data_IF_020403262212
#
_entry.id   IF_020403262212
#
_cell.length_a   1.000
_cell.length_b   1.000
_cell.length_c   1.000
_cell.angle_alpha   90.00
_cell.angle_beta   90.00
_cell.angle_gamma   90.00
#
_symmetry.space_group_name_H-M   'P 1'
#
loop_
_entity.id
_entity.type
_entity.pdbx_description
1 polymer ?
#
# COMPACT_ATOMS: atom_id res chain seq x y z
N UNK A 1 -19.81 -29.73 -9.67
CA UNK A 1 -19.91 -28.53 -10.48
C UNK A 1 -18.25 -28.43 -11.24
N UNK A 2 -18.67 -27.74 -12.67
CA UNK A 2 -17.92 -28.00 -14.07
C UNK A 2 -17.19 -27.10 -13.63
N UNK A 3 -15.31 -27.28 -13.85
CA UNK A 3 -14.54 -26.19 -14.14
C UNK A 3 -14.63 -25.61 -15.24
N UNK A 4 -14.99 -24.21 -14.93
CA UNK A 4 -14.91 -23.44 -16.11
C UNK A 4 -13.56 -22.42 -15.75
N UNK A 5 -12.62 -22.35 -15.93
CA UNK A 5 -11.16 -21.42 -16.30
C UNK A 5 -12.04 -19.78 -16.16
N UNK A 6 -11.50 -18.59 -15.42
CA UNK A 6 -11.95 -17.20 -15.54
C UNK A 6 -11.10 -16.88 -16.69
N UNK A 7 -11.97 -15.86 -17.49
CA UNK A 7 -11.64 -15.07 -18.74
C UNK A 7 -10.41 -14.37 -18.83
N UNK A 8 -9.49 -14.42 -19.44
CA UNK A 8 -8.30 -13.57 -19.79
C UNK A 8 -8.53 -11.88 -19.16
N UNK A 9 -7.82 -11.16 -18.71
CA UNK A 9 -7.63 -9.59 -18.52
C UNK A 9 -8.42 -9.03 -19.97
N UNK A 10 -9.27 -7.73 -20.18
CA UNK A 10 -9.21 -7.15 -21.22
C UNK A 10 -7.78 -6.51 -21.88
N UNK A 11 -7.69 -6.07 -22.66
CA UNK A 11 -6.80 -5.42 -23.37
C UNK A 11 -6.53 -3.82 -22.39
N UNK A 12 -5.68 -3.37 -22.53
CA UNK A 12 -5.36 -1.22 -22.27
C UNK A 12 -6.06 -0.80 -23.02
N UNK A 13 -7.08 -0.27 -22.49
CA UNK A 13 -7.88 0.99 -22.94
C UNK A 13 -6.96 1.91 -23.20
N UNK A 14 -7.15 2.04 -25.13
CA UNK A 14 -6.49 3.06 -25.23
C UNK A 14 -7.48 4.05 -25.66
N UNK A 15 -6.55 5.36 -25.16
CA UNK A 15 -7.20 7.04 -24.65
C UNK A 15 -8.20 7.64 -25.95
N UNK A 16 -8.53 6.98 -27.06
CA UNK A 16 -9.07 7.39 -28.38
C UNK A 16 -10.49 7.44 -28.49
N UNK A 17 -11.44 6.60 -27.62
CA UNK A 17 -12.54 6.17 -27.56
C UNK A 17 -13.45 6.27 -26.12
N UNK A 18 -13.89 7.62 -25.91
CA UNK A 18 -14.56 8.15 -25.22
C UNK A 18 -15.79 9.01 -25.71
N UNK A 19 -17.33 8.30 -26.10
CA UNK A 19 -17.72 8.83 -26.98
C UNK A 19 -18.18 10.18 -26.43
N UNK A 20 -18.01 11.53 -27.06
CA UNK A 20 -18.40 12.57 -26.47
C UNK A 20 -20.40 13.00 -26.17
N UNK A 21 -20.89 12.59 -25.25
CA UNK A 21 -22.00 12.94 -24.63
C UNK A 21 -22.48 14.12 -25.52
N UNK A 22 -23.41 14.28 -26.44
CA UNK A 22 -24.42 15.56 -26.80
C UNK A 22 -24.25 16.55 -25.53
N UNK A 23 -24.55 17.69 -25.78
CA UNK A 23 -24.50 18.52 -25.08
C UNK A 23 -26.42 18.51 -24.99
N UNK A 24 -27.01 18.85 -24.03
CA UNK A 24 -28.21 19.02 -23.50
C UNK A 24 -29.09 20.34 -24.54
N UNK A 25 -30.37 20.51 -24.81
CA UNK A 25 -30.94 21.11 -25.98
C UNK A 25 -31.03 22.40 -25.05
N UNK A 26 -30.88 23.81 -25.19
CA UNK A 26 -30.82 24.34 -25.11
C UNK A 26 -32.48 24.88 -24.31
N UNK A 27 -32.74 25.18 -23.01
CA UNK A 27 -33.72 26.28 -22.36
C UNK A 27 -33.14 27.29 -21.72
N UNK A 28 -33.68 28.46 -21.76
CA UNK A 28 -32.98 29.63 -20.96
C UNK A 28 -33.44 29.90 -19.72
N UNK A 29 -31.91 30.42 -19.50
CA UNK A 29 -32.20 31.37 -18.02
C UNK A 29 -31.22 30.27 -16.85
N UNK A 30 -29.97 30.21 -16.56
CA UNK A 30 -29.36 30.12 -15.66
C UNK A 30 -28.18 31.32 -15.37
N UNK A 31 -28.16 31.28 -14.19
CA UNK A 31 -26.86 32.81 -14.07
C UNK A 31 -25.83 32.43 -14.76
N UNK A 32 -24.92 32.81 -15.20
CA UNK A 32 -23.41 32.70 -15.56
C UNK A 32 -22.47 32.96 -14.42
N UNK A 33 -22.78 31.82 -13.56
CA UNK A 33 -21.15 31.79 -12.82
C UNK A 33 -20.22 31.13 -13.15
N UNK A 34 -19.55 31.56 -14.35
CA UNK A 34 -18.15 31.10 -14.86
C UNK A 34 -17.25 31.69 -13.94
N UNK A 35 -16.82 30.42 -13.14
CA UNK A 35 -15.85 30.70 -12.17
C UNK A 35 -14.81 30.73 -13.22
N UNK A 36 -14.24 32.60 -13.21
CA UNK A 36 -13.22 32.64 -14.84
C UNK A 36 -11.89 31.97 -13.51
N UNK A 37 -11.37 31.49 -13.60
CA UNK A 37 -10.31 30.45 -13.25
C UNK A 37 -9.25 31.59 -14.08
N UNK A 38 -8.38 32.50 -13.28
CA UNK A 38 -7.46 33.36 -13.75
C UNK A 38 -6.26 32.82 -13.35
N UNK A 39 -5.34 33.40 -14.02
CA UNK A 39 -3.95 33.11 -13.71
C UNK A 39 -3.62 33.16 -12.70
N UNK A 40 -4.00 34.47 -11.81
CA UNK A 40 -3.24 34.81 -10.32
C UNK A 40 -4.37 33.70 -9.15
N UNK A 41 -5.24 33.54 -9.86
CA UNK A 41 -6.22 32.27 -8.65
C UNK A 41 -5.50 31.42 -8.45
N UNK A 42 -4.80 30.83 -9.68
CA UNK A 42 -4.35 29.93 -10.11
C UNK A 42 -2.98 29.56 -9.50
N UNK A 43 -1.96 30.45 -9.26
CA UNK A 43 -0.96 30.67 -8.68
C UNK A 43 -1.11 30.86 -7.30
N UNK A 44 -2.22 32.06 -6.69
CA UNK A 44 -2.58 32.24 -5.37
C UNK A 44 -2.66 30.48 -4.38
N UNK A 45 -3.54 29.64 -5.51
CA UNK A 45 -3.96 28.60 -4.93
C UNK A 45 -2.72 27.42 -4.38
N UNK A 46 -1.87 27.61 -5.60
CA UNK A 46 -0.83 26.70 -5.62
C UNK A 46 0.43 27.16 -5.12
N UNK A 47 0.07 28.66 -4.54
CA UNK A 47 1.61 29.19 -3.05
C UNK A 47 0.94 28.57 -1.76
N UNK A 48 -0.57 28.42 -1.58
CA UNK A 48 -1.50 28.34 -0.31
C UNK A 48 -1.44 27.09 -0.03
N UNK A 49 -1.25 26.18 -1.01
CA UNK A 49 -0.94 24.56 -1.52
C UNK A 49 0.23 23.97 -1.27
N UNK A 50 1.09 24.72 -1.36
CA UNK A 50 2.78 24.58 -1.42
C UNK A 50 2.99 23.09 -0.68
N UNK A 51 3.02 23.39 0.66
CA UNK A 51 3.43 22.00 1.68
C UNK A 51 3.00 20.62 1.17
N UNK A 52 1.91 20.65 0.53
CA UNK A 52 1.52 18.98 0.39
C UNK A 52 1.53 19.01 -1.30
N UNK A 53 1.02 20.26 -2.10
CA UNK A 53 1.36 20.06 -3.41
C UNK A 53 2.08 19.83 -3.97
N UNK A 54 3.83 19.86 -4.13
CA UNK A 54 5.10 20.16 -4.16
C UNK A 54 5.27 18.55 -4.02
N UNK A 55 5.56 18.18 -2.78
CA UNK A 55 5.88 16.89 -2.47
C UNK A 55 5.12 15.56 -3.30
N UNK A 56 3.55 15.93 -3.36
CA UNK A 56 2.85 15.21 -4.36
C UNK A 56 2.80 15.01 -6.02
N UNK A 57 2.80 16.35 -6.13
CA UNK A 57 3.23 16.87 -8.03
C UNK A 57 4.86 15.58 -8.02
N UNK A 58 5.56 16.13 -7.25
CA UNK A 58 7.16 15.38 -7.30
C UNK A 58 6.83 13.84 -7.39
N UNK A 59 6.23 13.19 -5.89
CA UNK A 59 5.83 11.82 -6.31
C UNK A 59 5.12 11.56 -7.06
N UNK A 60 4.28 11.78 -7.57
CA UNK A 60 3.99 11.20 -8.88
C UNK A 60 4.52 11.41 -10.27
N UNK A 61 5.47 11.84 -10.59
CA UNK A 61 6.57 12.30 -11.55
C UNK A 61 7.50 11.27 -11.32
N UNK A 62 7.80 10.97 -10.38
CA UNK A 62 9.01 10.04 -9.49
C UNK A 62 8.35 8.51 -10.20
N UNK A 63 6.71 8.49 -9.23
CA UNK A 63 6.16 6.97 -9.93
C UNK A 63 6.15 6.80 -11.00
N UNK A 64 6.25 7.57 -12.06
CA UNK A 64 6.03 7.94 -13.63
C UNK A 64 7.40 7.30 -14.24
N UNK A 65 8.12 7.79 -13.97
CA UNK A 65 9.42 7.85 -14.57
C UNK A 65 10.02 6.40 -13.97
N UNK A 66 9.75 5.94 -13.18
CA UNK A 66 10.37 4.73 -12.33
C UNK A 66 9.23 3.32 -12.28
N UNK A 67 8.44 3.72 -13.02
CA UNK A 67 6.44 2.59 -13.16
C UNK A 67 6.41 2.22 -12.28
N UNK A 68 6.79 2.54 -10.80
CA UNK A 68 6.42 2.12 -9.26
C UNK A 68 6.46 2.91 -8.54
N UNK A 69 5.22 2.82 -7.41
CA UNK A 69 5.13 3.97 -6.84
C UNK A 69 6.17 3.26 -5.20
N UNK A 70 7.10 2.02 -5.26
CA UNK A 70 7.67 1.98 -4.41
C UNK A 70 8.89 2.17 -4.43
N UNK A 71 8.49 3.64 -3.74
CA UNK A 71 10.21 4.41 -3.53
C UNK A 71 11.34 3.79 -3.24
N UNK A 72 11.30 2.43 -2.70
CA UNK A 72 12.78 2.08 -2.55
C UNK A 72 13.48 1.69 -3.66
N UNK A 73 12.46 2.04 -4.77
CA UNK A 73 13.15 1.59 -6.55
C UNK A 73 13.33 2.83 -7.12
N UNK A 74 13.59 3.94 -6.28
CA UNK A 74 13.75 4.97 -7.02
C UNK A 74 15.50 5.72 -6.53
N UNK A 75 16.10 4.42 -6.15
CA UNK A 75 17.95 4.93 -6.36
C UNK A 75 18.15 6.26 -4.91
N UNK A 76 18.64 6.73 -5.60
CA UNK A 76 19.07 8.26 -4.52
C UNK A 76 17.51 8.88 -4.24
N UNK A 77 16.43 8.70 -5.02
CA UNK A 77 15.12 9.78 -4.67
C UNK A 77 14.48 9.02 -3.28
N UNK A 78 14.77 7.34 -3.22
CA UNK A 78 13.75 6.77 -2.17
C UNK A 78 13.87 7.57 -1.05
N UNK A 79 14.86 8.17 -0.42
CA UNK A 79 14.93 9.04 0.64
C UNK A 79 13.81 10.17 0.80
N UNK A 80 13.06 10.67 1.72
CA UNK A 80 13.04 11.62 2.10
C UNK A 80 13.08 12.72 1.03
N UNK A 81 12.46 13.58 0.79
CA UNK A 81 13.03 14.67 -0.38
C UNK A 81 13.28 15.88 0.82
N UNK A 82 14.42 16.63 0.67
CA UNK A 82 14.44 18.01 1.23
C UNK A 82 13.86 18.96 0.21
N UNK A 83 14.11 20.22 1.07
CA UNK A 83 13.43 21.45 -0.20
C UNK A 83 14.47 21.76 -1.52
N UNK A 84 16.05 21.43 -1.20
CA UNK A 84 16.71 21.47 -2.42
C UNK A 84 15.94 20.44 -3.43
N UNK A 85 15.99 19.13 -2.92
CA UNK A 85 15.32 17.68 -4.12
C UNK A 85 13.73 18.99 -4.54
N UNK A 86 13.31 19.01 -3.51
CA UNK A 86 11.91 19.30 -3.99
C UNK A 86 11.62 20.71 -4.81
N UNK A 87 12.59 21.42 -4.90
CA UNK A 87 12.63 22.60 -5.58
C UNK A 87 13.33 22.16 -7.18
N UNK A 88 14.49 21.82 -6.98
CA UNK A 88 15.19 20.96 -8.46
C UNK A 88 14.10 20.23 -9.09
N UNK A 89 13.11 19.35 -8.74
CA UNK A 89 11.89 18.32 -8.99
C UNK A 89 10.98 19.13 -9.84
N UNK A 90 10.60 20.40 -8.97
CA UNK A 90 9.17 20.45 -9.05
C UNK A 90 9.73 22.46 -9.72
N UNK A 91 11.10 22.56 -10.06
CA UNK A 91 11.28 24.36 -10.83
C UNK A 91 10.61 24.17 -12.29
N UNK A 92 9.98 25.43 -12.99
CA UNK A 92 9.82 25.62 -14.08
C UNK A 92 10.93 25.06 -14.92
N UNK A 93 12.44 24.46 -14.68
CA UNK A 93 13.36 24.46 -15.71
C UNK A 93 13.79 22.83 -15.47
N UNK A 94 12.60 22.30 -14.65
CA UNK A 94 12.82 20.56 -14.26
C UNK A 94 12.31 20.48 -15.76
N UNK A 95 12.89 19.06 -15.75
CA UNK A 95 12.32 18.22 -17.28
C UNK A 95 10.80 17.34 -17.14
N UNK A 96 10.58 17.74 -15.73
CA UNK A 96 9.08 16.80 -15.46
C UNK A 96 7.68 18.09 -15.03
N UNK A 97 8.58 19.53 -15.67
CA UNK A 97 7.75 20.29 -15.17
C UNK A 97 6.48 20.27 -15.79
N UNK A 98 6.46 20.55 -17.09
CA UNK A 98 5.17 20.56 -17.87
C UNK A 98 4.04 19.65 -18.01
N UNK A 99 4.85 18.55 -17.91
CA UNK A 99 4.11 16.92 -18.33
C UNK A 99 3.16 16.56 -16.84
N UNK A 100 4.37 16.81 -16.08
CA UNK A 100 3.91 15.83 -14.41
C UNK A 100 3.38 17.39 -13.44
N UNK A 101 4.39 18.34 -13.22
CA UNK A 101 4.36 19.05 -12.40
C UNK A 101 3.01 20.00 -11.98
N UNK A 102 2.73 20.81 -13.62
CA UNK A 102 1.85 21.80 -13.79
C UNK A 102 0.82 21.45 -14.38
N UNK A 103 0.62 20.19 -14.58
CA UNK A 103 -0.51 19.16 -14.66
C UNK A 103 -0.76 19.09 -13.31
N UNK A 104 -0.27 18.77 -12.48
CA UNK A 104 -0.85 17.86 -11.21
C UNK A 104 -1.42 19.47 -10.37
N UNK A 105 -0.51 20.37 -10.54
CA UNK A 105 -1.13 21.71 -9.76
C UNK A 105 -2.42 22.05 -10.45
N UNK A 106 -2.46 22.24 -11.89
CA UNK A 106 -3.47 22.67 -12.55
C UNK A 106 -4.72 21.19 -11.63
N UNK A 107 -4.58 20.10 -12.10
CA UNK A 107 -5.60 19.24 -12.08
C UNK A 107 -6.23 19.12 -10.56
N UNK A 108 -5.46 19.60 -9.94
CA UNK A 108 -5.70 19.64 -8.14
C UNK A 108 -6.60 20.66 -7.99
N UNK A 109 -5.93 22.04 -9.03
CA UNK A 109 -6.73 23.04 -8.46
C UNK A 109 -8.27 23.25 -9.04
N UNK A 110 -8.28 22.55 -10.39
CA UNK A 110 -9.77 22.38 -10.98
C UNK A 110 -10.54 21.23 -9.85
N UNK A 111 -9.58 20.50 -9.43
CA UNK A 111 -10.72 19.51 -8.51
C UNK A 111 -11.37 20.26 -7.34
N UNK A 112 -10.24 21.27 -6.71
CA UNK A 112 -10.64 22.19 -5.21
C UNK A 112 -11.82 23.16 -5.58
N UNK A 113 -11.82 23.96 -7.10
CA UNK A 113 -12.81 24.64 -7.92
C UNK A 113 -14.08 23.45 -7.78
N UNK A 114 -14.13 22.37 -8.54
CA UNK A 114 -15.42 21.61 -8.87
C UNK A 114 -15.94 21.21 -7.55
N UNK A 115 -15.38 20.49 -6.43
CA UNK A 115 -15.49 20.19 -5.16
C UNK A 115 -16.28 21.01 -4.53
N UNK A 116 -15.40 22.42 -4.23
CA UNK A 116 -15.97 23.71 -3.43
C UNK A 116 -17.19 24.08 -4.01
N UNK A 117 -17.64 23.99 -5.59
CA UNK A 117 -18.21 24.55 -6.12
C UNK A 117 -19.82 23.76 -5.53
N UNK A 118 -19.30 22.28 -5.68
CA UNK A 118 -20.51 21.60 -5.45
C UNK A 118 -20.75 21.51 -3.93
N UNK A 119 -19.95 21.56 -3.20
CA UNK A 119 -20.02 21.91 -1.66
C UNK A 119 -21.15 23.17 -1.58
N UNK A 120 -20.44 24.05 -1.89
CA UNK A 120 -21.63 25.74 -1.66
C UNK A 120 -22.83 25.47 -2.31
N UNK A 121 -23.10 24.98 -3.23
CA UNK A 121 -24.22 24.67 -3.80
C UNK A 121 -25.15 23.05 -2.99
N UNK A 122 -24.82 22.32 -2.96
CA UNK A 122 -25.52 21.20 -2.26
C UNK A 122 -25.93 22.26 -0.58
N UNK A 123 -24.42 23.12 0.10
CA UNK A 123 -25.33 24.06 1.06
C UNK A 123 -26.24 25.23 0.99
N UNK A 124 -26.24 25.65 0.10
CA UNK A 124 -27.62 26.24 -0.46
C UNK A 124 -28.44 25.61 -0.58
N UNK A 125 -29.00 24.26 -1.08
CA UNK A 125 -29.76 23.73 -0.47
C UNK A 125 -30.06 22.93 0.71
N UNK A 126 -29.24 23.47 2.04
CA UNK A 126 -29.46 22.76 3.00
C UNK A 126 -29.39 21.30 3.44
N UNK A 127 -28.01 21.04 2.24
CA UNK A 127 -27.80 20.06 1.70
C UNK A 127 -26.69 19.83 2.69
N UNK A 128 -26.17 18.79 3.33
CA UNK A 128 -24.93 18.52 3.74
C UNK A 128 -23.96 17.80 3.21
N UNK A 129 -22.78 17.85 3.00
CA UNK A 129 -22.07 16.42 2.75
C UNK A 129 -20.93 16.04 3.35
N UNK A 130 -21.33 14.95 3.72
CA UNK A 130 -20.54 14.22 4.63
C UNK A 130 -18.89 13.17 4.01
N UNK A 131 -17.88 13.70 4.20
CA UNK A 131 -16.62 12.67 3.96
C UNK A 131 -16.88 11.28 4.28
N UNK A 132 -15.57 10.82 3.82
CA UNK A 132 -15.28 9.65 4.20
C UNK A 132 -13.70 9.70 4.30
N UNK A 133 -12.87 9.40 5.80
CA UNK A 133 -12.13 9.10 5.65
C UNK A 133 -10.91 8.37 6.30
N UNK A 134 -10.69 7.66 5.40
CA UNK A 134 -9.39 6.14 5.75
C UNK A 134 -8.54 6.37 7.02
N UNK A 135 -8.82 5.58 8.10
CA UNK A 135 -7.91 5.97 9.25
C UNK A 135 -5.93 5.59 8.50
N UNK A 136 -5.79 5.20 7.80
CA UNK A 136 -4.41 4.93 7.45
C UNK A 136 -4.13 5.45 6.02
N UNK A 137 -2.90 5.32 5.37
CA UNK A 137 -2.85 5.58 4.19
C UNK A 137 -2.05 4.68 3.30
N UNK A 138 -1.91 4.76 2.18
CA UNK A 138 -0.85 3.55 0.99
C UNK A 138 0.16 3.55 1.65
N UNK A 139 0.77 2.02 2.18
CA UNK A 139 2.42 2.11 2.33
C UNK A 139 3.42 2.37 1.52
N UNK A 140 2.93 2.96 0.28
CA UNK A 140 4.04 3.46 -0.93
C UNK A 140 3.24 4.56 -1.45
N UNK A 141 3.12 5.77 -0.64
CA UNK A 141 2.48 6.89 -0.98
C UNK A 141 3.54 8.06 -0.18
N UNK A 142 2.98 9.27 -0.79
CA UNK A 142 3.60 10.80 -1.00
C UNK A 142 3.48 11.02 0.67
N UNK A 143 2.67 10.33 1.77
CA UNK A 143 2.99 10.37 3.27
C UNK A 143 3.55 9.28 3.91
N UNK A 144 3.57 8.34 2.97
CA UNK A 144 4.99 7.54 3.60
C UNK A 144 6.36 7.52 2.91
N UNK A 145 6.66 8.35 1.84
CA UNK A 145 7.72 8.79 1.65
C UNK A 145 7.94 10.23 1.51
N UNK A 146 7.29 11.00 1.89
CA UNK A 146 7.81 12.65 1.75
C UNK A 146 7.86 13.06 3.58
N UNK A 147 6.92 11.94 4.66
CA UNK A 147 6.99 11.77 6.01
C UNK A 147 7.02 10.63 6.86
N UNK A 148 7.92 9.75 6.29
CA UNK A 148 8.63 8.37 7.39
C UNK A 148 8.34 8.81 8.43
N UNK A 149 8.80 9.80 9.35
CA UNK A 149 8.85 9.77 10.35
C UNK A 149 7.62 9.39 11.11
N UNK A 150 6.47 9.39 10.71
CA UNK A 150 5.43 9.62 11.12
C UNK A 150 4.39 7.73 11.08
N UNK A 151 5.33 7.07 10.60
CA UNK A 151 4.95 5.88 10.01
C UNK A 151 5.72 4.42 10.75
N UNK A 152 5.31 3.64 11.31
CA UNK A 152 6.14 1.90 11.26
C UNK A 152 6.05 1.75 10.06
N UNK A 153 6.90 1.43 8.79
CA UNK A 153 6.90 0.83 7.39
C UNK A 153 7.28 -0.60 8.28
N UNK A 154 7.93 -1.13 9.18
CA UNK A 154 8.32 -2.32 9.30
C UNK A 154 6.74 -3.63 9.87
N UNK A 155 5.93 -2.91 10.13
CA UNK A 155 4.18 -3.28 10.05
C UNK A 155 3.27 -2.51 9.24
N UNK A 156 2.03 -3.72 9.29
CA UNK A 156 0.88 -3.52 8.61
C UNK A 156 -0.30 -3.65 9.96
N UNK A 157 -1.34 -2.57 8.93
CA UNK A 157 -2.37 -2.47 9.96
C UNK A 157 -3.71 -3.51 9.11
N UNK A 158 -4.53 -4.27 10.22
CA UNK A 158 -4.84 -4.93 9.93
C UNK A 158 -6.45 -5.39 10.61
N UNK A 159 -6.90 -6.63 10.79
CA UNK A 159 -7.69 -6.97 11.75
C UNK A 159 -7.69 -8.64 12.78
N UNK A 160 -8.38 -8.57 13.63
CA UNK A 160 -7.75 -9.93 14.45
C UNK A 160 -8.65 -11.04 13.50
N UNK A 161 -8.37 -12.56 13.69
CA UNK A 161 -9.04 -13.09 13.65
C UNK A 161 -10.71 -12.90 14.13
N UNK A 162 -12.08 -13.26 13.81
CA UNK A 162 -13.07 -12.67 14.24
C UNK A 162 -13.96 -14.33 13.77
N UNK A 163 -15.05 -14.01 14.39
CA UNK A 163 -16.02 -15.08 13.36
C UNK A 163 -16.95 -15.60 12.30
N UNK A 164 -16.47 -13.96 11.63
CA UNK A 164 -16.51 -14.09 10.22
C UNK A 164 -15.29 -14.49 9.43
N UNK A 165 -14.55 -13.65 9.31
CA UNK A 165 -12.91 -13.77 9.07
C UNK A 165 -12.18 -14.68 9.90
N UNK A 166 -11.91 -16.01 9.74
CA UNK A 166 -10.99 -17.32 11.23
C UNK A 166 -9.56 -16.69 10.43
N UNK A 167 -9.16 -16.09 9.94
CA UNK A 167 -8.09 -15.62 9.35
C UNK A 167 -7.29 -14.05 9.81
N UNK A 168 -8.43 -13.27 10.18
CA UNK A 168 -8.59 -11.87 9.95
C UNK A 168 -7.63 -11.29 8.54
N UNK A 169 -7.48 -9.88 8.81
CA UNK A 169 -7.29 -9.53 7.51
C UNK A 169 -5.96 -8.59 7.67
N UNK A 170 -5.34 -8.36 6.57
CA UNK A 170 -4.24 -7.94 6.64
C UNK A 170 -4.39 -6.67 5.44
N UNK A 171 -4.62 -5.30 5.71
CA UNK A 171 -4.88 -4.01 4.84
C UNK A 171 -3.62 -3.92 4.40
N UNK A 172 -2.71 -3.84 4.72
CA UNK A 172 -1.30 -3.72 4.23
C UNK A 172 -0.57 -2.34 4.34
N UNK A 173 -1.69 -1.46 4.51
CA UNK A 173 -0.45 -0.21 5.22
C UNK A 173 -0.58 -0.30 6.10
N UNK A 174 0.80 0.86 6.65
CA UNK A 174 1.24 1.32 7.46
C UNK A 174 0.99 1.60 8.86
N UNK A 175 1.33 1.63 10.25
CA UNK A 175 0.36 2.04 11.33
C UNK A 175 1.49 2.98 11.89
N UNK A 176 0.85 3.94 12.85
CA UNK A 176 1.52 5.50 12.69
C UNK A 176 2.48 5.38 14.24
N UNK A 177 3.64 6.49 14.16
CA UNK A 177 4.14 6.49 15.06
C UNK A 177 3.24 7.88 16.00
N UNK A 178 2.26 7.24 16.78
CA UNK A 178 1.74 8.10 17.49
C UNK A 178 2.30 9.01 17.95
N UNK A 179 3.27 9.05 19.23
CA UNK A 179 4.44 9.47 20.04
C UNK A 179 5.17 10.36 19.51
N UNK A 180 5.52 10.18 18.25
CA UNK A 180 6.14 11.04 17.11
C UNK A 180 5.05 11.66 16.78
N UNK A 181 4.05 11.88 16.56
CA UNK A 181 2.96 12.80 15.79
C UNK A 181 2.63 13.58 16.91
N UNK A 182 2.58 13.18 18.28
CA UNK A 182 2.05 13.67 19.73
C UNK A 182 2.91 15.06 19.80
N UNK A 183 4.26 14.47 19.77
CA UNK A 183 5.42 15.63 19.76
C UNK A 183 5.38 17.09 19.26
N UNK A 184 4.49 16.95 17.80
CA UNK A 184 4.70 17.79 16.83
C UNK A 184 3.00 19.00 16.83
N UNK A 185 2.35 18.32 18.28
CA UNK A 185 0.98 18.68 18.43
C UNK A 185 -0.17 17.99 17.29
N UNK A 186 0.29 16.68 16.51
CA UNK A 186 -0.41 16.26 15.22
C UNK A 186 -0.97 16.81 14.36
N UNK A 187 0.40 17.57 14.09
CA UNK A 187 0.76 18.47 12.93
C UNK A 187 0.13 17.92 11.63
N UNK A 188 0.66 16.45 10.98
CA UNK A 188 -0.47 15.97 9.72
C UNK A 188 -1.22 15.53 10.07
N UNK A 189 -2.22 14.78 11.22
CA UNK A 189 -3.52 14.74 11.21
C UNK A 189 -4.22 16.30 11.31
N UNK A 190 -3.93 17.50 11.66
CA UNK A 190 -4.49 18.43 11.62
C UNK A 190 -4.51 19.04 10.66
N UNK A 191 -3.47 18.82 9.99
CA UNK A 191 -3.26 19.02 8.76
C UNK A 191 -4.14 18.43 7.10
N UNK A 192 -4.47 17.20 7.51
CA UNK A 192 -5.38 16.13 7.03
C UNK A 192 -7.25 16.70 7.26
N UNK A 193 -7.29 16.80 8.74
CA UNK A 193 -8.53 17.60 8.72
C UNK A 193 -8.91 19.09 8.07
N UNK A 194 -8.16 19.42 8.10
CA UNK A 194 -8.28 21.25 7.50
C UNK A 194 -8.34 20.88 6.18
N UNK A 195 -7.60 19.81 5.69
CA UNK A 195 -8.13 19.86 4.10
C UNK A 195 -9.52 19.40 3.78
N UNK A 196 -9.76 18.18 4.03
CA UNK A 196 -11.45 18.39 4.51
C UNK A 196 -12.40 18.93 4.70
N UNK A 197 -11.82 19.48 6.04
CA UNK A 197 -12.86 20.30 5.94
C UNK A 197 -13.43 21.82 5.34
N UNK A 198 -12.44 21.98 3.97
CA UNK A 198 -13.43 22.66 2.95
C UNK A 198 -14.04 22.39 2.03
N UNK A 199 -14.08 21.03 2.38
CA UNK A 199 -15.63 20.72 1.10
C UNK A 199 -17.13 19.76 2.17
N UNK A 200 -16.18 19.43 3.33
CA UNK A 200 -17.26 18.56 3.65
C UNK A 200 -17.78 18.71 5.41
N UNK A 201 -19.13 19.02 5.39
CA UNK A 201 -19.84 19.58 6.95
C UNK A 201 -19.45 18.66 8.31
N UNK A 202 -19.48 17.51 7.80
CA UNK A 202 -19.40 16.21 8.63
C UNK A 202 -18.13 15.06 7.57
N UNK A 203 -17.64 14.41 8.71
CA UNK A 203 -16.57 13.32 8.24
C UNK A 203 -16.96 11.89 8.72
N UNK A 204 -16.97 11.00 8.20
CA UNK A 204 -17.17 9.58 8.18
C UNK A 204 -15.46 9.28 8.69
N UNK A 205 -14.36 8.85 9.83
CA UNK A 205 -13.62 8.15 10.18
C UNK A 205 -13.64 6.98 10.26
N UNK A 206 -13.39 6.19 9.59
CA UNK A 206 -13.27 4.40 9.46
C UNK A 206 -12.25 4.63 10.00
N UNK A 207 -12.57 3.03 10.78
CA UNK A 207 -11.81 2.16 11.44
C UNK A 207 -11.78 3.46 12.64
N UNK A 208 -12.78 4.05 13.26
CA UNK A 208 -11.90 5.36 14.40
C UNK A 208 -11.31 4.45 16.12
N UNK A 209 -11.89 2.97 16.03
CA UNK A 209 -10.98 2.47 17.39
C UNK A 209 -9.61 2.77 17.00
N UNK A 210 -8.96 2.66 15.68
CA UNK A 210 -7.66 2.49 15.62
C UNK A 210 -7.10 4.09 16.17
N UNK A 211 -7.34 4.89 16.85
CA UNK A 211 -7.22 6.14 17.31
C UNK A 211 -7.19 5.45 18.84
N UNK A 212 -7.70 4.72 19.53
CA UNK A 212 -7.48 4.09 20.19
C UNK A 212 -6.31 2.81 21.02
N UNK A 213 -6.63 1.75 20.08
CA UNK A 213 -5.61 1.00 19.57
C UNK A 213 -5.61 -0.11 17.88
N UNK A 214 -4.88 -0.51 17.46
CA UNK A 214 -4.67 -0.69 16.37
C UNK A 214 -4.05 -2.27 16.06
N UNK A 215 -5.14 -3.51 15.36
CA UNK A 215 -4.25 -4.46 15.18
C UNK A 215 -2.59 -4.01 13.94
N UNK A 216 -1.73 -4.22 14.72
CA UNK A 216 -0.38 -4.23 14.15
C UNK A 216 0.06 -5.66 13.26
N UNK A 217 0.36 -6.35 12.08
CA UNK A 217 0.07 -7.53 11.71
C UNK A 217 1.87 -7.17 11.25
N UNK A 218 2.89 -7.99 11.44
CA UNK A 218 4.23 -7.86 10.99
C UNK A 218 4.44 -8.30 9.18
N UNK A 219 5.09 -7.45 8.98
CA UNK A 219 5.01 -6.87 7.34
C UNK A 219 5.01 -8.62 6.49
N UNK A 220 5.73 -9.54 7.14
CA UNK A 220 6.11 -10.60 6.54
C UNK A 220 4.27 -12.21 6.33
N UNK A 221 3.57 -11.31 7.30
CA UNK A 221 2.16 -12.13 7.72
C UNK A 221 1.64 -11.73 5.75
N UNK A 222 0.84 -12.95 5.33
CA UNK A 222 -0.14 -12.45 4.45
C UNK A 222 -1.69 -12.44 5.28
N UNK A 223 -1.64 -13.15 6.25
CA UNK A 223 -3.19 -13.12 6.83
C UNK A 223 -3.07 -12.07 8.47
N UNK A 224 -4.16 -11.74 9.15
CA UNK A 224 -4.13 -11.44 10.66
C UNK A 224 -3.89 -12.35 11.93
N UNK A 225 -3.35 -12.84 11.34
CA UNK A 225 -3.55 -14.23 12.95
C UNK A 225 -2.86 -13.65 13.99
N UNK A 226 -1.43 -13.26 13.25
CA UNK A 226 0.01 -13.72 13.85
C UNK A 226 0.05 -11.36 14.62
N UNK A 227 -0.92 -10.95 14.27
CA UNK A 227 -1.20 -9.15 14.56
C UNK A 227 -1.14 -9.25 16.15
N UNK A 228 -0.97 -8.31 16.28
CA UNK A 228 -1.58 -7.43 17.67
C UNK A 228 -2.23 -6.50 17.68
N UNK A 229 -2.83 -5.78 19.22
CA UNK A 229 -3.03 -4.55 18.93
C UNK A 229 -1.88 -3.74 19.61
N UNK A 230 -1.43 -2.41 18.95
CA UNK A 230 -1.04 -1.58 20.13
C UNK A 230 -1.95 -0.17 20.24
N UNK A 231 -1.54 0.32 21.14
CA UNK A 231 -1.10 -0.22 22.38
C UNK A 231 -1.57 -1.88 22.68
N UNK A 232 -0.63 -2.46 23.23
CA UNK A 232 -1.23 -3.92 23.96
C UNK A 232 -1.16 -3.76 25.54
N UNK A 233 -1.98 -4.30 26.45
CA UNK A 233 -1.75 -4.88 27.47
C UNK A 233 -0.53 -6.02 27.65
N UNK A 234 0.57 -5.76 28.33
CA UNK A 234 1.60 -7.24 28.31
C UNK A 234 0.74 -7.65 29.30
N UNK A 235 0.96 -9.16 28.45
CA UNK A 235 0.37 -10.36 29.79
C UNK A 235 2.27 -10.93 30.36
N UNK A 236 2.17 -11.05 31.38
CA UNK A 236 3.68 -11.45 32.28
C UNK A 236 3.55 -13.09 31.91
N UNK A 237 5.00 -13.24 32.14
CA UNK A 237 5.37 -15.15 31.88
C UNK A 237 5.11 -15.85 33.11
N UNK A 238 5.02 -15.23 33.99
CA UNK A 238 4.24 -15.67 35.66
C UNK A 238 2.70 -15.96 34.99
N UNK A 239 2.10 -15.16 34.32
CA UNK A 239 0.77 -15.47 34.17
C UNK A 239 0.74 -16.05 33.02
N UNK A 240 1.60 -16.51 32.22
CA UNK A 240 1.10 -17.46 31.36
C UNK A 240 1.84 -18.95 31.60
N UNK A 241 2.55 -18.87 32.42
CA UNK A 241 2.76 -20.05 33.09
C UNK A 241 1.66 -20.80 33.66
N UNK A 242 0.91 -19.91 34.64
CA UNK A 242 -0.09 -20.22 35.81
C UNK A 242 -1.33 -20.94 34.62
N UNK A 243 -1.29 -20.98 33.42
CA UNK A 243 -2.54 -20.91 32.44
C UNK A 243 -1.75 -21.96 31.67
N UNK A 244 -0.46 -22.82 32.16
CA UNK A 244 -0.16 -23.94 31.39
C UNK A 244 0.55 -23.38 30.00
N UNK A 245 1.21 -22.23 29.78
CA UNK A 245 1.61 -21.96 28.61
C UNK A 245 3.00 -21.61 29.44
N UNK A 246 3.66 -22.06 29.46
CA UNK A 246 5.33 -22.31 30.08
C UNK A 246 6.51 -22.34 29.39
N UNK A 247 5.98 -23.02 28.09
CA UNK A 247 7.87 -23.36 26.77
C UNK A 247 7.27 -22.36 25.79
N UNK A 248 7.39 -20.54 26.42
CA UNK A 248 7.17 -19.54 25.20
C UNK A 248 8.13 -20.03 24.04
N UNK A 249 9.52 -20.41 23.77
CA UNK A 249 10.18 -20.41 22.94
C UNK A 249 9.37 -21.36 21.88
N UNK A 250 9.39 -22.94 22.38
CA UNK A 250 8.55 -23.98 21.62
C UNK A 250 7.23 -22.66 21.11
N UNK A 251 6.74 -22.46 21.36
CA UNK A 251 5.40 -21.82 21.28
C UNK A 251 5.70 -20.88 20.26
N UNK A 252 6.26 -20.26 20.07
CA UNK A 252 6.79 -18.87 19.32
C UNK A 252 7.79 -19.11 17.60
N UNK A 253 8.28 -20.00 17.92
CA UNK A 253 9.06 -20.99 16.72
C UNK A 253 8.20 -21.82 15.95
N UNK A 254 8.48 -21.56 14.79
CA UNK A 254 7.71 -22.61 13.91
C UNK A 254 8.21 -24.07 14.10
N UNK A 255 6.83 -25.01 14.13
CA UNK A 255 7.01 -26.17 14.60
C UNK A 255 6.53 -26.91 13.48
N UNK A 256 6.66 -27.77 12.16
CA UNK A 256 6.09 -28.51 11.51
C UNK A 256 6.50 -29.68 11.74
N UNK A 257 5.43 -30.64 12.11
CA UNK A 257 5.48 -32.07 12.26
C UNK A 257 5.36 -32.54 11.10
N UNK A 258 6.20 -34.25 10.83
CA UNK A 258 5.72 -34.85 9.71
C UNK A 258 3.67 -35.61 9.77
N UNK A 259 3.65 -35.98 10.55
CA UNK A 259 2.04 -36.08 11.11
C UNK A 259 1.50 -34.74 11.29
N UNK A 260 1.77 -33.58 11.00
CA UNK A 260 0.90 -32.65 10.50
C UNK A 260 1.09 -32.08 8.86
N UNK A 261 2.73 -32.21 8.32
CA UNK A 261 2.21 -32.02 6.77
C UNK A 261 1.48 -33.24 6.34
N UNK A 262 1.39 -34.78 6.78
CA UNK A 262 0.86 -35.63 6.49
C UNK A 262 -0.85 -35.49 6.30
N UNK A 263 -1.11 -34.25 7.15
CA UNK A 263 -2.96 -34.24 7.71
C UNK A 263 -3.44 -32.58 6.52
N UNK A 264 -2.17 -32.24 6.28
CA UNK A 264 -2.36 -30.89 6.04
C UNK A 264 -2.55 -31.32 3.92
N UNK A 265 -1.33 -32.09 3.33
CA UNK A 265 -1.46 -32.55 2.04
C UNK A 265 -2.28 -33.72 1.91
N UNK A 266 -2.86 -34.23 2.62
CA UNK A 266 -3.96 -35.64 2.91
C UNK A 266 -2.91 -36.78 2.55
N UNK A 267 -3.86 -37.82 2.54
CA UNK A 267 -3.22 -39.16 1.84
C UNK A 267 -2.81 -39.89 0.85
N UNK A 268 -3.44 -39.36 -0.05
CA UNK A 268 -3.15 -39.28 -1.41
C UNK A 268 -1.38 -38.61 -1.27
N UNK A 269 -0.98 -37.63 -1.30
CA UNK A 269 0.54 -37.17 -0.93
C UNK A 269 1.38 -37.33 -0.49
N UNK A 270 0.82 -38.57 0.95
CA UNK A 270 1.96 -39.16 1.86
C UNK A 270 3.02 -38.97 1.06
N UNK A 271 3.73 -39.29 0.59
CA UNK A 271 4.87 -39.40 0.11
C UNK A 271 5.84 -37.83 -0.49
N UNK A 272 4.72 -36.84 -0.89
CA UNK A 272 5.44 -35.42 -0.44
C UNK A 272 5.29 -34.94 1.08
N UNK A 273 4.63 -35.47 1.79
CA UNK A 273 4.78 -35.03 2.90
C UNK A 273 6.08 -35.31 3.54
N UNK A 274 6.64 -36.34 3.18
CA UNK A 274 7.86 -37.27 3.58
C UNK A 274 9.40 -36.31 2.79
N UNK A 275 8.93 -36.11 1.63
CA UNK A 275 9.87 -35.13 0.89
C UNK A 275 9.84 -34.12 1.35
N UNK A 276 8.89 -33.03 1.80
CA UNK A 276 8.50 -31.59 2.67
C UNK A 276 9.72 -32.59 3.90
N UNK A 277 8.96 -32.82 4.36
CA UNK A 277 9.83 -33.22 6.04
C UNK A 277 11.66 -33.56 5.84
N UNK A 278 11.88 -34.26 5.05
CA UNK A 278 13.08 -34.85 4.74
C UNK A 278 14.07 -33.55 4.40
N UNK A 279 13.47 -32.71 3.29
CA UNK A 279 14.40 -32.33 2.23
C UNK A 279 14.66 -31.06 2.25
N UNK A 280 13.22 -30.17 3.45
CA UNK A 280 12.67 -28.86 3.28
C UNK A 280 12.57 -28.47 5.09
N UNK A 281 12.71 -29.40 5.99
CA UNK A 281 12.42 -28.91 7.06
C UNK A 281 13.94 -29.72 7.46
N UNK A 282 14.69 -28.61 7.98
CA UNK A 282 15.75 -28.82 9.28
C UNK A 282 15.19 -28.89 10.28
N UNK A 283 15.30 -29.99 11.46
CA UNK A 283 14.89 -29.77 12.34
C UNK A 283 15.80 -28.80 13.27
N UNK A 284 14.75 -27.22 13.65
CA UNK A 284 15.30 -26.61 14.18
C UNK A 284 15.95 -25.76 13.92
N UNK A 285 16.30 -24.75 12.37
CA UNK A 285 16.65 -24.04 11.77
C UNK A 285 15.88 -23.36 10.80
N UNK A 286 15.41 -21.94 10.23
CA UNK A 286 14.76 -21.54 9.69
C UNK A 286 15.86 -21.00 8.62
N UNK A 287 15.86 -21.18 7.24
CA UNK A 287 16.75 -20.91 6.33
C UNK A 287 15.72 -19.42 5.74
N UNK A 288 16.49 -18.26 5.80
CA UNK A 288 16.64 -17.15 4.88
C UNK A 288 16.28 -16.98 3.80
N UNK A 289 16.33 -18.47 2.83
CA UNK A 289 16.39 -18.47 1.90
C UNK A 289 15.31 -19.37 0.57
N UNK A 290 14.62 -19.67 1.95
CA UNK A 290 12.66 -20.65 1.64
C UNK A 290 11.80 -19.92 2.13
N UNK A 291 11.61 -18.18 2.51
CA UNK A 291 10.66 -17.65 3.35
C UNK A 291 9.60 -17.16 2.76
N UNK A 292 9.24 -18.05 0.97
CA UNK A 292 7.86 -17.38 0.76
C UNK A 292 7.52 -19.25 -0.06
N UNK A 293 5.69 -19.56 -0.15
CA UNK A 293 5.44 -20.49 -0.90
C UNK A 293 5.84 -20.57 -2.25
N UNK A 294 5.49 -19.11 -2.72
CA UNK A 294 6.17 -18.98 -4.20
C UNK A 294 7.63 -19.87 -5.33
N UNK A 295 8.54 -19.64 -3.98
CA UNK A 295 9.84 -20.43 -4.23
C UNK A 295 9.86 -22.16 -4.42
N UNK A 296 9.10 -22.28 -3.75
CA UNK A 296 8.48 -24.22 -3.52
C UNK A 296 7.52 -24.36 -4.66
N UNK A 297 6.53 -23.31 -4.65
CA UNK A 297 5.55 -23.68 -6.27
C UNK A 297 6.62 -23.61 -7.34
N UNK A 298 7.49 -22.93 -7.70
CA UNK A 298 8.19 -22.43 -8.81
C UNK A 298 9.11 -23.79 -9.33
N UNK A 299 9.26 -24.78 -8.35
CA UNK A 299 9.95 -25.70 -8.73
C UNK A 299 9.54 -26.87 -8.91
N UNK A 300 8.13 -26.97 -7.97
CA UNK A 300 7.14 -28.09 -8.72
C UNK A 300 6.58 -28.34 -10.14
N UNK A 301 6.31 -27.18 -10.30
CA UNK A 301 5.66 -26.90 -12.29
C UNK A 301 7.24 -26.80 -12.96
N UNK A 302 7.84 -27.20 -13.24
CA UNK A 302 9.25 -27.39 -13.69
C UNK A 302 9.96 -28.81 -14.52
N UNK A 303 8.51 -29.46 -14.34
CA UNK A 303 8.58 -31.42 -14.73
C UNK A 303 7.63 -30.97 -16.25
N UNK A 304 7.89 -31.01 -17.54
CA UNK A 304 7.71 -31.17 -18.68
C UNK A 304 8.51 -31.10 -20.01
N UNK A 305 9.70 -32.45 -20.08
CA UNK A 305 9.97 -32.31 -21.39
C UNK A 305 10.87 -31.14 -21.86
N UNK A 306 12.25 -31.42 -22.66
CA UNK A 306 13.12 -31.26 -23.77
C UNK A 306 14.29 -32.49 -23.81
N UNK A 307 13.82 -33.49 -24.17
CA UNK A 307 14.96 -34.54 -24.91
C UNK A 307 15.80 -34.10 -26.12
N UNK A 308 17.01 -34.07 -26.00
CA UNK A 308 17.85 -33.81 -27.43
C UNK A 308 18.21 -32.49 -27.83
N UNK A 309 19.84 -32.12 -27.40
CA UNK A 309 20.72 -32.28 -28.37
C UNK A 309 22.16 -32.61 -27.51
N UNK A 310 22.73 -33.39 -28.32
CA UNK A 310 24.23 -34.27 -28.09
C UNK A 310 24.86 -32.33 -29.19
N UNK A 311 25.81 -32.24 -28.82
CA UNK A 311 27.20 -31.66 -29.72
C UNK A 311 28.43 -31.01 -29.37
N UNK A 312 29.37 -31.90 -28.42
CA UNK A 312 30.63 -31.13 -28.62
C UNK A 312 31.44 -29.77 -29.23
N UNK A 313 32.03 -29.49 -28.46
CA UNK A 313 33.39 -30.07 -28.82
C UNK A 313 34.31 -28.77 -27.63
N UNK A 314 35.30 -29.39 -27.27
CA UNK A 314 36.78 -29.09 -27.35
C UNK A 314 37.18 -28.08 -26.35
N UNK A 315 38.30 -28.07 -25.33
CA UNK A 315 39.81 -27.98 -25.26
C UNK A 315 40.55 -26.97 -24.25
N UNK A 316 40.53 -27.53 -22.83
CA UNK A 316 42.51 -27.22 -22.69
C UNK A 316 42.79 -26.35 -21.98
N UNK A 317 43.39 -26.05 -20.87
CA UNK A 317 44.83 -26.42 -20.67
C UNK A 317 44.98 -26.56 -18.78
N UNK A 318 46.04 -27.40 -19.22
CA UNK A 318 46.50 -28.14 -17.76
C UNK A 318 47.96 -26.95 -17.15
N UNK A 319 48.11 -27.25 -15.58
CA UNK A 319 49.11 -27.75 -14.96
C UNK A 319 49.62 -27.73 -13.80
N UNK A 320 49.85 -28.61 -13.46
CA UNK A 320 51.10 -28.84 -12.02
C UNK A 320 50.86 -28.03 -10.94
N UNK A 321 51.19 -28.65 -9.62
CA UNK A 321 52.28 -29.57 -9.11
C UNK A 321 51.61 -30.24 -8.40
#
# INVERSE_FOLDING_TARGET
FSSSSPPPPPPPLSCSSFPLLSPPPSSSSSPSSSTSTTPAAFAQWVASNRDWLRPYAAFLALKHLFGTADYRRWGSLASPPDEATLDRLTSPTSPFYKDHILFTYWLQFHLHLQLSAAASAAAAMGVALKGDLPIGVAKWSVDTWSKPQYFRMHVSTGAPPDHFDPKGQNWGFPTYRWDTMAADGFSWWRRRLQVMSQYFAALRVDHILGFFRIWEVPNHCVTGILGRFRPSHPITRRELASRGIYDIRRLTEPYITLPLLRKELGTAHRHLAEEVATKYLIPNVLFDQYGGVGAVASRFMGGSDNSNNNNNSNNNNNSNS
#
